data_IF_463262433061
#
_entry.id   IF_463262433061
#
_cell.length_a   1.000
_cell.length_b   1.000
_cell.length_c   1.000
_cell.angle_alpha   90.00
_cell.angle_beta   90.00
_cell.angle_gamma   90.00
#
_symmetry.space_group_name_H-M   'P 1'
#
loop_
_entity.id
_entity.type
_entity.pdbx_description
1 polymer ?
#
# COMPACT_ATOMS: atom_id res chain seq x y z
N UNK A 1 15.55 -38.97 23.30
CA UNK A 1 15.08 -37.67 23.09
C UNK A 1 14.28 -37.42 22.51
N UNK A 2 13.84 -36.12 22.52
CA UNK A 2 12.25 -35.55 22.49
C UNK A 2 12.69 -34.90 21.35
N UNK A 3 12.21 -34.92 19.92
CA UNK A 3 12.40 -34.67 18.77
C UNK A 3 11.46 -33.34 19.03
N UNK A 4 11.20 -32.15 19.09
CA UNK A 4 10.64 -31.02 18.41
C UNK A 4 10.54 -30.34 16.78
N UNK A 5 9.07 -30.70 16.75
CA UNK A 5 8.88 -30.53 15.45
C UNK A 5 8.33 -29.18 15.43
N UNK A 6 9.94 -27.89 14.89
CA UNK A 6 9.28 -26.54 14.41
C UNK A 6 8.53 -26.61 13.54
N UNK A 7 7.24 -26.70 13.32
CA UNK A 7 6.59 -26.20 11.95
C UNK A 7 6.98 -24.58 11.43
N UNK A 8 8.06 -24.48 10.26
CA UNK A 8 8.21 -23.62 10.00
C UNK A 8 7.55 -22.64 9.05
N UNK A 9 6.42 -23.71 8.38
CA UNK A 9 5.57 -22.87 7.41
C UNK A 9 4.34 -22.08 7.61
N UNK A 10 4.96 -20.92 8.50
CA UNK A 10 3.84 -19.82 8.55
C UNK A 10 4.66 -18.13 8.32
N UNK A 11 5.87 -18.57 7.80
CA UNK A 11 6.46 -17.73 7.12
C UNK A 11 5.28 -16.08 6.38
N UNK A 12 4.51 -16.34 6.03
CA UNK A 12 3.54 -15.26 5.64
C UNK A 12 2.60 -14.44 6.55
N UNK A 13 2.92 -14.62 7.77
CA UNK A 13 2.57 -13.95 9.09
C UNK A 13 3.66 -12.51 9.56
N UNK A 14 4.64 -12.72 8.45
CA UNK A 14 5.86 -11.46 9.10
C UNK A 14 5.72 -10.66 7.83
N UNK A 15 5.72 -9.25 8.34
CA UNK A 15 5.25 -7.74 7.66
C UNK A 15 6.57 -7.64 6.38
N UNK A 16 5.80 -8.29 4.81
CA UNK A 16 6.98 -8.13 3.75
C UNK A 16 6.76 -6.43 3.38
N UNK A 17 8.01 -5.76 3.46
CA UNK A 17 8.50 -4.12 3.30
C UNK A 17 9.37 -4.46 2.25
N UNK A 18 8.93 -3.79 0.77
CA UNK A 18 9.68 -3.85 -0.02
C UNK A 18 10.04 -2.01 -0.52
N UNK A 19 11.14 -1.81 -0.70
CA UNK A 19 11.23 -0.42 -1.64
C UNK A 19 12.19 -0.57 -2.82
N UNK A 20 11.91 0.55 -3.86
CA UNK A 20 12.76 0.65 -4.52
C UNK A 20 12.98 2.41 -4.62
N UNK A 21 14.57 3.21 -4.81
CA UNK A 21 14.51 4.58 -4.98
C UNK A 21 15.86 4.54 -6.35
N UNK A 22 15.33 5.69 -6.62
CA UNK A 22 16.69 5.69 -7.64
C UNK A 22 16.50 7.47 -7.89
N UNK A 23 17.84 8.06 -7.82
CA UNK A 23 18.47 9.48 -7.68
C UNK A 23 19.00 9.72 -9.07
N UNK A 24 18.95 11.05 -9.92
CA UNK A 24 19.43 11.89 -10.53
C UNK A 24 19.35 13.32 -10.99
N UNK A 25 20.76 13.67 -10.15
CA UNK A 25 20.16 15.06 -10.13
C UNK A 25 19.79 15.65 -8.87
N UNK A 26 19.28 16.39 -9.45
CA UNK A 26 17.54 16.76 -8.60
C UNK A 26 16.47 16.25 -8.58
N UNK A 27 16.11 14.97 -9.19
CA UNK A 27 15.26 13.98 -9.30
C UNK A 27 15.51 12.94 -8.59
N UNK A 28 14.73 12.47 -7.51
CA UNK A 28 14.25 11.39 -6.81
C UNK A 28 12.65 10.85 -7.09
N UNK A 29 13.15 8.82 -7.23
CA UNK A 29 11.81 8.74 -7.13
C UNK A 29 11.81 7.24 -6.35
N UNK A 30 10.92 7.01 -6.19
CA UNK A 30 10.69 5.69 -4.78
C UNK A 30 9.52 5.27 -4.83
N UNK A 31 9.41 3.49 -4.74
CA UNK A 31 8.28 3.01 -4.13
C UNK A 31 8.17 2.24 -3.07
N UNK A 32 6.94 2.46 -2.28
CA UNK A 32 7.42 1.26 -1.15
C UNK A 32 5.78 0.31 -1.36
N UNK A 33 5.93 -0.95 -0.63
CA UNK A 33 5.05 -1.70 -0.50
C UNK A 33 4.91 -2.53 0.50
N UNK A 34 3.73 -2.43 0.81
CA UNK A 34 3.56 -3.34 2.33
C UNK A 34 2.74 -3.85 2.64
N UNK A 35 2.92 -5.27 2.87
CA UNK A 35 1.73 -6.11 3.30
C UNK A 35 1.56 -6.54 4.80
N UNK A 36 0.82 -6.75 5.58
CA UNK A 36 0.57 -7.20 6.90
C UNK A 36 -0.77 -8.36 6.97
N UNK A 37 -0.59 -9.52 7.46
CA UNK A 37 -1.51 -10.49 7.70
C UNK A 37 -2.03 -11.11 9.10
N UNK A 38 -3.04 -11.43 9.39
CA UNK A 38 -3.20 -11.99 10.61
C UNK A 38 -4.35 -12.67 10.89
N UNK A 39 -4.62 -13.23 11.90
CA UNK A 39 -6.26 -14.35 11.63
C UNK A 39 -7.29 -12.95 11.33
N UNK A 40 -7.77 -13.65 10.54
CA UNK A 40 -9.23 -12.48 9.92
C UNK A 40 -8.81 -11.48 9.30
N UNK A 41 -7.50 -11.31 9.51
CA UNK A 41 -7.05 -9.52 9.00
C UNK A 41 -5.99 -9.83 7.97
N UNK A 42 -6.45 -8.84 6.91
CA UNK A 42 -5.34 -8.37 6.06
C UNK A 42 -5.07 -7.08 5.62
N UNK A 43 -3.57 -6.30 5.86
CA UNK A 43 -3.48 -5.29 4.49
C UNK A 43 -2.32 -4.89 3.44
N UNK A 44 -2.87 -4.68 2.91
CA UNK A 44 -2.22 -4.45 1.62
C UNK A 44 -1.71 -2.88 1.26
N UNK A 45 -0.30 -2.11 1.41
CA UNK A 45 -0.70 -0.97 0.90
C UNK A 45 0.66 -0.48 0.07
N UNK A 46 -0.08 0.23 -1.07
CA UNK A 46 1.56 0.84 -1.72
C UNK A 46 1.37 2.42 -1.71
N UNK A 47 2.57 3.14 -2.13
CA UNK A 47 2.96 4.36 -2.42
C UNK A 47 4.06 4.33 -3.49
N UNK A 48 4.01 5.64 -3.81
CA UNK A 48 5.14 5.91 -5.08
C UNK A 48 5.01 7.53 -5.05
N UNK A 49 6.34 8.25 -5.09
CA UNK A 49 6.68 9.25 -5.31
C UNK A 49 7.69 9.77 -6.63
N UNK A 50 7.42 10.83 -7.19
CA UNK A 50 8.56 11.28 -7.71
C UNK A 50 8.39 13.07 -7.82
N UNK A 51 9.75 12.96 -7.60
CA UNK A 51 10.11 14.58 -7.10
C UNK A 51 11.23 15.02 -8.34
N UNK A 52 11.03 16.07 -9.23
CA UNK A 52 11.71 16.70 -9.70
C UNK A 52 12.20 17.99 -9.32
N UNK A 53 12.47 19.12 -10.16
CA UNK A 53 13.58 20.11 -9.61
C UNK A 53 12.11 21.13 -9.68
N UNK A 54 11.36 21.06 -10.24
CA UNK A 54 9.70 22.08 -10.38
C UNK A 54 8.36 21.07 -10.59
N UNK A 55 8.51 19.40 -10.53
CA UNK A 55 7.27 19.05 -10.37
C UNK A 55 7.75 17.72 -9.29
N UNK A 56 6.27 17.17 -8.67
CA UNK A 56 5.81 16.33 -7.36
C UNK A 56 4.65 15.35 -8.10
N UNK A 57 5.02 14.23 -7.78
CA UNK A 57 3.74 12.78 -7.99
C UNK A 57 3.79 12.35 -6.75
N UNK A 58 2.74 11.93 -6.31
CA UNK A 58 2.45 11.52 -5.22
C UNK A 58 1.30 9.90 -5.72
N UNK A 59 1.39 8.87 -5.15
CA UNK A 59 0.07 7.96 -5.10
C UNK A 59 0.64 6.95 -4.00
N UNK A 60 -0.79 6.52 -3.37
CA UNK A 60 -1.11 5.91 -2.21
C UNK A 60 -2.18 5.17 -2.48
N UNK A 61 -1.68 3.59 -2.39
CA UNK A 61 -3.27 2.75 -2.05
C UNK A 61 -3.14 2.19 -0.75
N UNK A 62 -4.17 1.76 -0.01
CA UNK A 62 -4.50 1.09 0.69
C UNK A 62 -5.44 0.29 1.04
N UNK A 63 -5.45 -1.45 0.86
CA UNK A 63 -6.69 -2.21 0.62
C UNK A 63 -6.53 -2.77 2.43
N UNK A 64 -7.39 -3.22 3.04
CA UNK A 64 -7.83 -4.00 4.07
C UNK A 64 -8.93 -4.72 3.99
N UNK A 65 -8.48 -6.36 4.16
CA UNK A 65 -9.85 -7.06 4.75
C UNK A 65 -9.70 -7.67 5.89
N UNK A 66 -11.23 -7.79 6.40
CA UNK A 66 -10.99 -8.16 7.47
C UNK A 66 -12.43 -9.61 7.38
N UNK A 67 -12.36 -10.69 7.95
CA UNK A 67 -13.00 -11.79 7.86
C UNK A 67 -14.25 -11.65 9.23
N UNK A 68 -15.34 -11.45 9.37
CA UNK A 68 -16.18 -11.01 10.82
C UNK A 68 -17.24 -12.33 10.67
N UNK A 69 -16.55 -13.87 10.70
CA UNK A 69 -17.19 -15.35 10.58
C UNK A 69 -18.09 -15.29 8.97
N UNK A 70 -19.00 -14.93 9.47
CA UNK A 70 -20.30 -15.11 7.74
C UNK A 70 -20.19 -13.64 7.08
N UNK A 71 -19.18 -13.19 7.08
CA UNK A 71 -18.80 -12.03 6.27
C UNK A 71 -17.52 -11.18 6.00
N UNK A 72 -17.16 -11.72 5.02
CA UNK A 72 -15.74 -10.67 4.42
C UNK A 72 -16.01 -9.57 4.15
N UNK A 73 -15.51 -8.81 4.37
CA UNK A 73 -15.43 -7.25 4.59
C UNK A 73 -13.94 -6.83 3.74
N UNK A 74 -14.09 -5.52 2.68
CA UNK A 74 -12.89 -5.50 2.23
C UNK A 74 -12.85 -3.86 1.84
N UNK A 75 -12.48 -3.15 2.20
CA UNK A 75 -11.95 -1.76 1.58
C UNK A 75 -10.61 -1.39 1.27
N UNK A 76 -10.61 -0.44 -0.26
CA UNK A 76 -9.80 -0.36 -0.59
C UNK A 76 -9.58 1.31 -1.06
N UNK A 77 -8.46 2.17 -0.57
CA UNK A 77 -8.68 3.50 -0.63
C UNK A 77 -7.33 3.82 -1.20
N UNK A 78 -7.63 5.15 -2.61
CA UNK A 78 -6.45 5.58 -2.93
C UNK A 78 -6.02 6.86 -3.81
N UNK A 79 -5.27 7.07 -3.32
CA UNK A 79 -4.99 8.88 -3.18
C UNK A 79 -3.90 8.94 -4.41
N UNK A 80 -4.03 10.42 -5.60
CA UNK A 80 -3.08 11.02 -6.15
C UNK A 80 -2.93 12.10 -6.22
N UNK A 81 -1.76 12.44 -6.32
CA UNK A 81 -1.46 14.21 -6.11
C UNK A 81 -0.50 14.19 -6.78
N UNK A 82 -0.79 15.52 -7.96
CA UNK A 82 0.23 16.09 -8.62
C UNK A 82 0.57 17.53 -8.45
N UNK A 83 1.45 18.03 -8.25
CA UNK A 83 1.83 19.30 -9.04
C UNK A 83 3.03 19.97 -9.56
N UNK A 84 3.05 20.94 -10.44
CA UNK A 84 3.57 21.49 -11.43
C UNK A 84 4.10 23.17 -10.41
N UNK A 85 5.15 23.27 -11.02
CA UNK A 85 5.74 24.53 -10.91
C UNK A 85 6.52 25.53 -11.90
N UNK A 86 6.39 26.43 -12.25
CA UNK A 86 6.85 27.47 -13.87
C UNK A 86 6.61 28.60 -13.07
N UNK A 87 7.74 29.48 -12.91
CA UNK A 87 7.98 30.30 -12.20
C UNK A 87 7.47 30.71 -10.87
N UNK A 88 6.65 31.66 -10.96
CA UNK A 88 5.53 31.92 -9.49
C UNK A 88 4.41 31.44 -10.13
N UNK A 89 4.22 30.52 -11.09
CA UNK A 89 2.92 29.45 -10.95
C UNK A 89 2.86 28.17 -10.75
N UNK A 90 1.78 27.75 -9.74
CA UNK A 90 1.52 26.39 -9.47
C UNK A 90 0.31 25.93 -9.96
N UNK A 91 0.49 24.70 -10.77
CA UNK A 91 -0.59 23.84 -11.41
C UNK A 91 -0.56 22.50 -10.10
N UNK A 92 -1.96 22.30 -9.53
CA UNK A 92 -2.33 20.84 -8.57
C UNK A 92 -3.20 20.26 -9.16
N UNK A 93 -3.32 18.87 -8.81
CA UNK A 93 -4.40 17.97 -8.96
C UNK A 93 -4.22 17.05 -8.01
N UNK A 94 -5.74 17.15 -7.88
CA UNK A 94 -5.63 15.95 -7.01
C UNK A 94 -6.72 14.94 -6.99
N UNK A 95 -6.83 13.29 -7.12
CA UNK A 95 -7.76 12.86 -6.94
C UNK A 95 -7.91 11.15 -5.88
N UNK A 96 -8.89 11.06 -5.25
CA UNK A 96 -8.86 10.37 -4.33
C UNK A 96 -10.43 9.29 -4.51
N UNK A 97 -10.02 7.71 -4.10
CA UNK A 97 -11.03 7.22 -4.85
C UNK A 97 -11.14 6.02 -3.89
N UNK A 98 -12.32 5.47 -3.31
CA UNK A 98 -12.74 4.51 -2.20
C UNK A 98 -13.92 3.50 -2.36
N UNK A 99 -13.24 2.10 -2.38
CA UNK A 99 -14.28 1.50 -3.15
C UNK A 99 -14.47 0.16 -1.41
N UNK A 100 -15.25 -0.12 -1.26
CA UNK A 100 -16.33 -1.14 -0.58
C UNK A 100 -16.83 -2.20 -1.36
N UNK A 101 -16.41 -3.43 -0.32
CA UNK A 101 -16.66 -4.72 -0.51
C UNK A 101 -17.63 -5.26 0.43
N UNK A 102 -18.53 -6.24 0.63
CA UNK A 102 -19.13 -6.90 1.27
C UNK A 102 -19.33 -8.54 0.81
N UNK A 103 -18.60 -9.57 1.62
CA UNK A 103 -19.24 -10.54 0.74
C UNK A 103 -19.64 -12.01 1.82
N UNK A 104 -20.97 -12.12 1.62
CA UNK A 104 -21.56 -13.03 2.64
C UNK A 104 -20.84 -14.76 2.90
N UNK A 105 -20.50 -15.13 3.20
CA UNK A 105 -19.70 -16.55 3.39
C UNK A 105 -20.37 -17.22 3.91
N UNK A 106 -21.51 -18.28 3.70
CA UNK A 106 -21.80 -19.73 4.35
C UNK A 106 -20.76 -20.65 4.13
N UNK A 107 -20.19 -20.16 5.04
CA UNK A 107 -19.00 -21.53 5.67
C UNK A 107 -19.88 -22.10 6.85
#
# INVERSE_FOLDING_TARGET
MRNFLIISDLSYLQSINESSIVYGGNVYAGTVTTTTTSPGYATAGAGAVAIGETTYTNTQSKTNVKNLGSLDYSRADATATAYAKTGNQTASSRSSSTSISLDLTNR
#
